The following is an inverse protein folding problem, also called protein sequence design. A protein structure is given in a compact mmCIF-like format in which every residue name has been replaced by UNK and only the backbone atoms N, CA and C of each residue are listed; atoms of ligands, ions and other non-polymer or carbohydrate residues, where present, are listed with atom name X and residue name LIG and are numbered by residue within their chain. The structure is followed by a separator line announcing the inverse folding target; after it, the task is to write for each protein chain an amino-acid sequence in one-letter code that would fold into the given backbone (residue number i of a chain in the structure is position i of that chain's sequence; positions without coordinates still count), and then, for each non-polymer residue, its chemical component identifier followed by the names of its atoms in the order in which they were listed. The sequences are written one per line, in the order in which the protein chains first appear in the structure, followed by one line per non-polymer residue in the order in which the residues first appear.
data_IF_620071217061
#
_entry.id   IF_620071217061
#
_cell.length_a   1.000
_cell.length_b   1.000
_cell.length_c   1.000
_cell.angle_alpha   90.00
_cell.angle_beta   90.00
_cell.angle_gamma   90.00
#
_symmetry.space_group_name_H-M   'P 1'
#
loop_
_entity.id
_entity.type
_entity.pdbx_description
1 polymer ?
#
# COMPACT_ATOMS: atom_id res chain seq x y z
N UNK A 1 0.67 -13.03 -11.90
CA UNK A 1 0.58 -12.66 -10.82
C UNK A 1 0.99 -11.32 -9.98
N UNK A 2 0.24 -10.33 -10.10
CA UNK A 2 1.38 -9.23 -9.83
C UNK A 2 2.17 -9.79 -8.43
N UNK A 3 3.32 -9.55 -8.37
CA UNK A 3 4.44 -9.93 -7.00
C UNK A 3 3.61 -9.17 -5.71
N UNK A 4 3.67 -9.57 -4.61
CA UNK A 4 3.31 -9.27 -3.59
C UNK A 4 4.26 -8.17 -3.11
N UNK A 5 5.28 -8.00 -2.82
CA UNK A 5 6.78 -7.59 -2.79
C UNK A 5 6.85 -6.27 -3.93
N UNK A 6 6.39 -6.71 -5.08
CA UNK A 6 6.34 -5.48 -5.99
C UNK A 6 5.26 -3.92 -5.78
N UNK A 7 3.74 -4.27 -5.25
CA UNK A 7 2.74 -3.91 -4.76
C UNK A 7 2.89 -2.93 -3.25
N UNK A 8 3.98 -3.93 -2.48
CA UNK A 8 4.50 -2.82 -1.30
C UNK A 8 5.55 -2.23 -2.00
N UNK A 9 6.53 -2.36 -2.67
CA UNK A 9 7.39 -1.14 -3.84
C UNK A 9 6.99 -0.17 -3.88
N UNK A 10 5.76 -0.33 -4.89
CA UNK A 10 4.99 0.65 -5.52
C UNK A 10 4.61 1.68 -3.96
N UNK A 11 4.10 1.10 -3.17
CA UNK A 11 2.72 1.57 -2.59
C UNK A 11 4.13 2.47 -1.85
N UNK A 12 5.15 1.79 -0.91
CA UNK A 12 6.35 2.57 -0.69
C UNK A 12 6.76 3.73 -1.45
N UNK A 13 7.12 3.53 -2.63
CA UNK A 13 7.45 4.76 -3.35
C UNK A 13 6.19 6.12 -3.66
N UNK A 14 5.18 5.37 -3.70
CA UNK A 14 3.75 6.81 -3.63
C UNK A 14 4.02 7.44 -2.33
N UNK A 15 4.28 6.72 -0.97
CA UNK A 15 3.79 6.99 -0.02
C UNK A 15 5.40 8.11 -0.17
N UNK A 16 6.39 7.94 -0.34
CA UNK A 16 7.84 8.91 -0.20
C UNK A 16 7.18 10.01 -0.84
N UNK A 17 6.73 10.01 -2.42
CA UNK A 17 6.16 11.36 -2.74
C UNK A 17 4.93 12.05 -1.87
N UNK A 18 3.84 11.27 -1.20
CA UNK A 18 3.29 12.20 -0.40
C UNK A 18 3.99 12.86 1.25
N UNK A 19 4.85 12.12 1.79
CA UNK A 19 5.98 12.66 2.52
C UNK A 19 6.77 13.74 2.04
N UNK A 20 7.11 14.26 1.12
CA UNK A 20 8.19 14.77 0.60
C UNK A 20 6.99 16.06 0.21
N UNK A 21 5.68 15.93 0.64
CA UNK A 21 4.52 17.07 0.06
C UNK A 21 3.78 17.29 1.37
N UNK A 22 4.35 16.72 2.72
CA UNK A 22 3.58 16.77 3.87
C UNK A 22 2.93 18.31 4.19
N UNK A 23 3.91 19.67 3.83
CA UNK A 23 3.21 20.58 3.89
C UNK A 23 1.85 21.10 3.49
N UNK A 24 1.38 20.36 2.43
CA UNK A 24 0.33 20.64 1.32
C UNK A 24 -0.78 19.43 1.70
N UNK A 25 -0.30 18.58 1.81
CA UNK A 25 -0.87 16.81 1.95
C UNK A 25 -0.90 16.27 3.21
N UNK A 26 -1.86 16.31 4.43
CA UNK A 26 -2.33 15.68 5.44
C UNK A 26 -2.14 14.06 5.36
N UNK A 27 -2.55 13.39 4.65
CA UNK A 27 -3.24 12.01 4.99
C UNK A 27 -2.85 11.33 3.30
N UNK A 28 -3.29 10.08 3.23
CA UNK A 28 -3.55 9.53 2.18
C UNK A 28 -4.67 8.18 2.62
N UNK A 29 -5.91 7.67 2.13
CA UNK A 29 -6.36 6.74 1.82
C UNK A 29 -6.18 6.14 0.91
N UNK A 30 -5.58 4.43 0.79
CA UNK A 30 -5.51 3.65 -0.44
C UNK A 30 -6.51 3.02 -0.02
N UNK A 31 -7.38 3.43 -2.06
CA UNK A 31 -7.83 1.95 -1.92
C UNK A 31 -7.48 1.61 -3.36
N UNK A 32 -7.47 -0.06 -3.27
CA UNK A 32 -8.46 -0.64 -2.82
C UNK A 32 -8.25 -1.46 -0.97
N UNK A 33 -9.18 -2.06 -0.14
CA UNK A 33 -8.50 -2.63 0.59
C UNK A 33 -8.38 -4.40 0.08
N UNK A 34 -9.47 -4.69 -0.58
CA UNK A 34 -9.19 -6.21 -1.13
C UNK A 34 -9.54 -6.12 -2.44
N UNK A 35 -8.41 -7.07 -3.04
CA UNK A 35 -9.05 -7.74 -4.50
C UNK A 35 -10.06 -7.39 -5.18
N UNK A 36 -10.83 -6.95 -6.50
CA UNK A 36 -11.77 -7.09 -7.21
C UNK A 36 -11.57 -7.90 -8.72
N UNK A 37 -12.46 -8.80 -8.81
CA UNK A 37 -12.52 -9.61 -10.12
C UNK A 37 -11.60 -9.18 -10.93
N UNK A 38 -11.71 -8.23 -11.48
CA UNK A 38 -10.46 -7.69 -12.29
C UNK A 38 -9.14 -6.47 -12.08
N UNK A 39 -9.61 -5.96 -11.01
CA UNK A 39 -8.78 -5.00 -9.86
C UNK A 39 -7.71 -5.75 -9.31
N UNK A 40 -6.83 -6.01 -9.29
CA UNK A 40 -5.89 -6.94 -8.48
C UNK A 40 -4.48 -6.36 -7.65
N UNK A 41 -5.46 -5.17 -7.46
CA UNK A 41 -4.57 -3.87 -6.37
C UNK A 41 -4.91 -3.83 -5.35
N UNK A 42 -5.56 -4.75 -4.29
CA UNK A 42 -5.96 -4.68 -3.39
C UNK A 42 -4.90 -5.45 -2.44
N UNK A 43 -4.86 -4.37 -1.02
CA UNK A 43 -3.66 -4.77 -0.04
C UNK A 43 -4.31 -6.61 0.54
N UNK A 44 -5.27 -7.23 0.30
CA UNK A 44 -5.11 -8.22 0.51
C UNK A 44 -5.93 -8.94 -0.41
N UNK A 45 -6.06 -10.35 -0.84
CA UNK A 45 -6.46 -10.73 -1.87
C UNK A 45 -7.66 -11.13 -1.91
N UNK A 46 -8.50 -11.69 -2.61
CA UNK A 46 -9.88 -11.65 -3.15
C UNK A 46 -10.62 -11.95 -1.58
N UNK A 47 -9.99 -13.42 -0.95
CA UNK A 47 -10.11 -13.66 -0.04
C UNK A 47 -9.88 -13.49 1.85
N UNK A 48 -9.68 -12.16 1.15
CA UNK A 48 -9.35 -11.45 2.24
C UNK A 48 -8.03 -11.53 3.29
N UNK A 49 -7.14 -12.45 2.84
CA UNK A 49 -5.83 -12.80 2.87
C UNK A 49 -4.88 -11.33 2.76
N UNK A 50 -4.15 -10.98 3.62
CA UNK A 50 -2.79 -10.36 3.33
C UNK A 50 -2.02 -10.63 2.28
N UNK A 51 -1.66 -9.69 1.44
CA UNK A 51 -0.89 -10.19 0.02
C UNK A 51 0.51 -10.30 0.83
N UNK A 52 1.15 -9.26 1.38
CA UNK A 52 2.22 -9.25 2.64
C UNK A 52 2.14 -8.80 4.10
N UNK A 53 2.98 -9.56 5.07
CA UNK A 53 2.83 -9.01 6.34
C UNK A 53 2.97 -7.31 6.62
N UNK A 54 1.50 -7.32 7.26
CA UNK A 54 1.08 -5.35 7.63
C UNK A 54 2.39 -5.00 8.06
N UNK A 55 2.85 -5.52 8.62
CA UNK A 55 4.55 -5.34 9.84
C UNK A 55 4.93 -4.47 8.88
N UNK A 56 5.92 -4.94 7.31
CA UNK A 56 6.49 -4.33 6.34
C UNK A 56 5.92 -3.13 6.31
N UNK A 57 4.77 -2.94 5.93
CA UNK A 57 4.31 -1.44 5.54
C UNK A 57 4.23 -0.43 6.76
N UNK A 58 3.67 -0.82 8.01
CA UNK A 58 4.11 -0.25 9.44
C UNK A 58 5.54 0.13 9.74
N UNK A 59 6.71 -0.59 9.38
CA UNK A 59 7.67 -0.50 9.78
C UNK A 59 8.30 0.48 9.26
N UNK A 60 7.82 1.28 7.57
CA UNK A 60 8.21 1.88 7.38
C UNK A 60 7.41 3.20 7.53
N UNK A 61 6.08 3.63 7.46
CA UNK A 61 5.10 4.53 8.19
C UNK A 61 5.67 4.98 8.99
N UNK A 62 6.23 4.24 10.30
CA UNK A 62 6.85 5.44 11.30
C UNK A 62 8.03 5.86 11.23
N UNK A 63 8.42 5.79 9.95
CA UNK A 63 9.95 6.40 9.85
C UNK A 63 9.80 7.68 8.91
N UNK A 64 8.48 7.92 8.34
CA UNK A 64 8.62 8.76 7.90
C UNK A 64 7.39 10.49 8.57
#
# INVERSE_FOLDING_TARGET
MENSDELLLRLIDLLNEFDKRKNWIQGFCYTELYDQFQEINGLLTLNREPKFPSSKLKTKLDKM
#
